data_IF_207762091645
#
_entry.id   IF_207762091645
#
_cell.length_a   1.000
_cell.length_b   1.000
_cell.length_c   1.000
_cell.angle_alpha   90.00
_cell.angle_beta   90.00
_cell.angle_gamma   90.00
#
_symmetry.space_group_name_H-M   'P 1'
#
loop_
_entity.id
_entity.type
_entity.pdbx_description
1 polymer ?
#
# COMPACT_ATOMS: atom_id res chain seq x y z
N UNK A 1 1.33 7.83 25.37
CA UNK A 1 2.28 6.15 25.37
C UNK A 1 2.97 6.02 24.17
N UNK A 2 3.64 5.40 23.94
CA UNK A 2 4.63 5.35 22.73
C UNK A 2 3.84 4.71 21.50
N UNK A 3 4.19 4.94 20.06
CA UNK A 3 4.09 4.52 19.02
C UNK A 3 4.32 3.03 18.90
N UNK A 4 3.11 1.99 18.83
CA UNK A 4 3.93 0.57 19.40
C UNK A 4 3.78 0.20 17.50
N UNK A 5 2.58 0.21 16.74
CA UNK A 5 2.22 -0.39 15.43
C UNK A 5 2.23 1.03 14.06
N UNK A 6 2.57 0.41 13.19
CA UNK A 6 2.32 1.54 12.38
C UNK A 6 1.96 0.65 10.56
N UNK A 7 0.87 1.31 9.75
CA UNK A 7 -0.13 0.76 9.24
C UNK A 7 0.97 1.78 7.63
N UNK A 8 1.63 1.03 6.55
CA UNK A 8 1.54 1.78 5.63
C UNK A 8 0.77 1.52 4.49
N UNK A 9 0.17 2.10 3.62
CA UNK A 9 0.01 1.94 2.04
C UNK A 9 1.41 1.86 1.41
N UNK A 10 1.42 1.47 0.12
CA UNK A 10 2.72 0.91 -0.61
C UNK A 10 2.80 1.73 -1.62
N UNK A 11 2.20 1.59 -2.67
CA UNK A 11 1.63 2.38 -4.23
C UNK A 11 1.37 4.15 -4.10
N UNK A 12 2.29 4.91 -4.30
CA UNK A 12 1.88 6.27 -3.73
C UNK A 12 2.07 6.76 -2.50
N UNK A 13 2.57 6.01 -1.40
CA UNK A 13 3.02 6.24 0.04
C UNK A 13 4.40 6.04 -0.02
N UNK A 14 4.75 4.74 -0.01
CA UNK A 14 6.39 4.28 0.16
C UNK A 14 7.16 4.01 -1.18
N UNK A 15 6.54 4.08 -1.93
CA UNK A 15 6.69 3.54 -3.40
C UNK A 15 6.29 4.92 -4.45
N UNK A 16 7.04 5.35 -5.65
CA UNK A 16 6.00 6.65 -5.90
C UNK A 16 4.86 6.43 -6.91
N UNK A 17 5.12 5.55 -7.71
CA UNK A 17 4.09 4.71 -8.85
C UNK A 17 2.63 4.55 -7.85
N UNK A 18 1.47 5.42 -8.41
CA UNK A 18 0.55 5.27 -7.23
C UNK A 18 -0.43 3.86 -7.73
N UNK A 19 -0.52 3.80 -8.88
CA UNK A 19 -1.05 2.70 -9.65
C UNK A 19 -0.30 1.36 -10.39
N UNK A 20 0.15 0.28 -9.44
CA UNK A 20 0.73 -0.64 -9.71
C UNK A 20 0.37 -1.38 -10.60
N UNK A 21 -0.77 -1.42 -11.34
CA UNK A 21 -1.48 -2.44 -12.33
C UNK A 21 -1.48 -1.66 -13.85
N UNK A 22 -1.97 -0.37 -13.53
CA UNK A 22 -1.34 0.48 -14.95
C UNK A 22 0.28 0.42 -15.65
N UNK A 23 0.96 1.01 -13.94
CA UNK A 23 2.04 0.73 -14.31
C UNK A 23 2.92 -0.95 -15.17
N UNK A 24 2.35 -2.20 -14.30
CA UNK A 24 2.67 -3.15 -15.29
C UNK A 24 2.24 -3.25 -16.57
N UNK A 25 0.76 -2.82 -16.70
CA UNK A 25 0.57 -2.72 -18.19
C UNK A 25 1.12 -1.68 -18.90
N UNK A 26 1.64 -0.77 -18.92
CA UNK A 26 2.65 -0.05 -19.75
C UNK A 26 4.11 -0.73 -19.85
N UNK A 27 4.32 -1.33 -18.60
CA UNK A 27 5.97 -1.92 -18.67
C UNK A 27 5.78 -3.46 -20.00
N UNK A 28 4.69 -3.80 -19.75
CA UNK A 28 4.23 -5.11 -20.39
C UNK A 28 3.63 -4.92 -21.73
N UNK A 29 3.42 -4.12 -22.15
CA UNK A 29 2.70 -3.29 -23.72
C UNK A 29 1.36 -4.02 -23.36
N UNK A 30 0.85 -4.47 -22.51
CA UNK A 30 -0.32 -4.94 -22.44
C UNK A 30 -2.02 -3.78 -21.90
N UNK A 31 -0.95 -2.18 -22.11
CA UNK A 31 -1.95 -1.10 -22.08
C UNK A 31 -3.23 -0.76 -22.62
N UNK A 32 -3.14 -0.78 -23.81
CA UNK A 32 -4.13 -0.83 -24.81
C UNK A 32 -5.19 -2.10 -24.85
N UNK A 33 -4.90 -2.99 -24.43
CA UNK A 33 -5.75 -4.28 -24.30
C UNK A 33 -6.79 -3.92 -22.99
N UNK A 34 -5.84 -3.56 -21.70
CA UNK A 34 -6.99 -3.41 -20.31
C UNK A 34 -8.08 -2.38 -20.86
N UNK A 35 -7.32 -1.11 -21.35
CA UNK A 35 -8.37 -0.06 -21.55
C UNK A 35 -9.69 -1.09 -21.56
N UNK A 36 -10.20 -2.03 -22.66
CA UNK A 36 -11.09 -2.17 -22.87
C UNK A 36 -12.01 -3.01 -21.54
N UNK A 37 -11.19 -2.76 -20.11
CA UNK A 37 -12.52 -2.87 -19.27
C UNK A 37 -12.07 -1.80 -18.07
N UNK A 38 -10.98 -1.15 -18.39
CA UNK A 38 -10.73 0.07 -17.41
C UNK A 38 -11.96 1.03 -17.03
N UNK A 39 -12.86 1.32 -18.50
CA UNK A 39 -13.56 2.25 -18.54
C UNK A 39 -15.11 1.45 -17.45
N UNK A 40 -15.24 0.33 -17.68
CA UNK A 40 -16.39 -0.74 -16.78
C UNK A 40 -15.89 -0.75 -15.59
N UNK A 41 -14.63 -1.01 -15.13
CA UNK A 41 -13.85 -0.98 -13.86
C UNK A 41 -14.36 0.94 -13.29
N UNK A 42 -14.02 1.78 -13.87
CA UNK A 42 -14.16 2.82 -13.68
C UNK A 42 -15.81 3.27 -12.96
N UNK A 43 -16.86 2.97 -14.27
CA UNK A 43 -18.05 2.77 -13.94
C UNK A 43 -18.81 2.22 -12.80
N UNK A 44 -18.54 1.34 -12.44
CA UNK A 44 -18.81 -0.16 -11.55
C UNK A 44 -19.39 -0.98 -12.02
N UNK A 45 -18.99 -1.37 -13.22
CA UNK A 45 -19.78 -2.49 -14.12
C UNK A 45 -19.29 -3.34 -13.92
N UNK A 46 -18.06 -4.03 -13.30
CA UNK A 46 -17.42 -5.12 -13.12
C UNK A 46 -16.80 -4.71 -11.45
N UNK A 47 -16.84 -5.42 -10.67
CA UNK A 47 -16.01 -5.55 -9.45
C UNK A 47 -14.75 -5.81 -9.18
N UNK A 48 -14.30 -5.25 -8.10
CA UNK A 48 -12.34 -5.55 -8.20
C UNK A 48 -12.19 -7.08 -7.78
N UNK A 49 -12.77 -7.74 -7.57
CA UNK A 49 -12.19 -9.12 -8.18
C UNK A 49 -11.70 -9.64 -9.60
N UNK A 50 -13.01 -9.21 -10.26
CA UNK A 50 -13.40 -9.41 -11.56
C UNK A 50 -12.39 -8.12 -12.45
N UNK A 51 -12.12 -7.35 -11.69
CA UNK A 51 -11.01 -6.53 -12.47
C UNK A 51 -9.77 -7.21 -12.39
N UNK A 52 -9.34 -7.15 -10.75
CA UNK A 52 -7.93 -8.08 -10.69
C UNK A 52 -7.68 -9.40 -11.59
N UNK A 53 -8.91 -9.97 -11.95
CA UNK A 53 -8.04 -10.99 -13.10
C UNK A 53 -8.27 -10.89 -14.09
N UNK A 54 -8.83 -9.58 -14.65
CA UNK A 54 -8.70 -9.23 -15.97
C UNK A 54 -7.62 -8.58 -16.39
N UNK A 55 -6.66 -8.25 -15.21
CA UNK A 55 -5.74 -7.53 -15.40
C UNK A 55 -4.30 -8.56 -15.32
N UNK A 56 -4.63 -9.48 -14.44
CA UNK A 56 -3.50 -10.69 -14.10
C UNK A 56 -3.82 -12.05 -15.12
N UNK A 57 -4.88 -11.63 -15.54
CA UNK A 57 -4.94 -12.31 -17.22
C UNK A 57 -4.26 -11.92 -18.54
N UNK A 58 -3.89 -10.48 -18.52
CA UNK A 58 -3.24 -10.01 -19.57
C UNK A 58 -1.86 -10.19 -19.18
N UNK A 59 -1.21 -10.44 -17.94
CA UNK A 59 0.15 -10.34 -17.49
C UNK A 59 0.17 -11.92 -17.92
N UNK A 60 -0.51 -13.00 -17.77
CA UNK A 60 -0.17 -14.18 -18.24
C UNK A 60 1.63 -15.02 -19.19
N UNK A 61 1.81 -15.30 -18.74
CA UNK A 61 3.12 -16.33 -18.85
C UNK A 61 4.44 -15.66 -18.72
N UNK A 62 4.10 -14.18 -17.84
CA UNK A 62 5.38 -13.11 -17.75
C UNK A 62 6.21 -14.03 -16.44
N UNK A 63 7.13 -14.29 -16.40
CA UNK A 63 8.01 -14.43 -15.66
C UNK A 63 7.49 -13.39 -14.45
N UNK A 64 8.10 -14.45 -12.87
CA UNK A 64 7.85 -13.44 -11.56
C UNK A 64 9.29 -12.94 -11.38
N UNK A 65 10.61 -13.03 -12.11
CA UNK A 65 12.17 -12.62 -12.08
C UNK A 65 11.22 -11.06 -13.40
N UNK A 66 11.08 -11.18 -14.02
CA UNK A 66 10.08 -10.33 -14.64
C UNK A 66 9.24 -8.83 -14.47
N UNK A 67 8.63 -9.81 -13.63
CA UNK A 67 7.75 -8.66 -13.08
C UNK A 67 8.31 -8.07 -11.67
N UNK A 68 9.38 -8.88 -10.92
CA UNK A 68 9.84 -8.08 -10.21
C UNK A 68 11.36 -7.03 -10.52
N UNK A 69 11.79 -7.33 -11.79
CA UNK A 69 12.71 -6.23 -12.36
C UNK A 69 11.86 -5.54 -12.49
N UNK A 70 10.57 -5.53 -13.09
CA UNK A 70 9.91 -4.10 -13.18
C UNK A 70 9.50 -3.76 -12.32
N UNK A 71 9.12 -4.13 -11.36
CA UNK A 71 8.44 -3.18 -9.97
C UNK A 71 9.85 -2.61 -9.41
N UNK A 72 10.88 -3.01 -9.08
CA UNK A 72 12.50 -2.43 -8.84
C UNK A 72 12.50 -1.42 -9.27
N UNK A 73 12.44 -1.36 -10.07
CA UNK A 73 12.47 0.28 -11.24
C UNK A 73 11.45 1.10 -10.24
N UNK A 74 10.39 0.57 -9.80
CA UNK A 74 9.72 1.95 -8.79
C UNK A 74 10.54 2.20 -8.14
N UNK A 75 10.61 3.74 -7.88
CA UNK A 75 11.67 3.91 -6.91
C UNK A 75 10.96 4.82 -5.44
N UNK A 76 11.34 4.93 -4.45
CA UNK A 76 10.76 4.95 -3.02
C UNK A 76 10.42 6.21 -3.15
N UNK A 77 9.55 6.78 -2.17
CA UNK A 77 9.36 8.16 -1.87
C UNK A 77 10.79 8.81 -1.09
N UNK A 78 11.28 10.20 -1.38
CA UNK A 78 12.03 10.53 -0.80
C UNK A 78 11.74 10.61 1.09
N UNK A 79 12.61 10.08 1.94
CA UNK A 79 12.09 10.02 3.46
C UNK A 79 11.72 8.59 3.32
N UNK A 80 11.29 7.78 2.70
CA UNK A 80 10.55 6.29 2.91
C UNK A 80 11.44 5.55 3.48
N UNK A 81 12.62 5.15 3.31
CA UNK A 81 13.50 4.26 3.28
C UNK A 81 14.09 4.62 5.21
N UNK A 82 14.18 6.25 5.34
CA UNK A 82 14.56 6.83 6.72
C UNK A 82 14.00 6.43 7.97
N UNK A 83 12.30 7.09 7.36
CA UNK A 83 11.17 7.20 8.38
C UNK A 83 10.97 5.43 8.45
N UNK A 84 10.67 4.49 7.56
CA UNK A 84 11.18 2.99 8.24
C UNK A 84 11.77 2.37 9.11
N UNK A 85 13.02 3.22 8.71
CA UNK A 85 14.31 2.42 9.59
C UNK A 85 14.21 3.00 10.72
N UNK A 86 14.38 4.59 11.01
CA UNK A 86 13.77 5.20 12.53
C UNK A 86 12.47 4.43 13.25
N UNK A 87 11.01 4.38 12.83
CA UNK A 87 9.72 3.29 13.39
C UNK A 87 10.85 2.15 13.66
N UNK A 88 11.28 1.30 12.72
CA UNK A 88 12.04 0.05 13.65
C UNK A 88 12.64 -0.22 14.28
N UNK A 89 13.72 1.08 14.11
CA UNK A 89 14.88 1.76 15.46
C UNK A 89 14.20 1.64 16.97
N UNK A 90 13.14 2.32 16.33
CA UNK A 90 12.58 2.75 17.89
C UNK A 90 11.32 1.40 18.48
N UNK A 91 11.23 0.16 18.08
CA UNK A 91 10.67 -0.62 18.10
C UNK A 91 9.27 -0.89 17.68
N UNK A 92 8.97 -0.15 17.20
CA UNK A 92 7.35 0.14 16.02
C UNK A 92 7.07 -0.75 15.17
N UNK A 93 6.79 -2.14 15.59
CA UNK A 93 6.09 -2.99 14.50
C UNK A 93 5.68 -2.37 13.41
N UNK A 94 5.76 -2.99 12.18
CA UNK A 94 5.61 -2.23 10.75
C UNK A 94 4.50 -3.12 9.78
N UNK A 95 3.46 -2.95 9.53
CA UNK A 95 2.26 -3.44 8.40
C UNK A 95 2.71 -2.93 7.39
N UNK A 96 2.24 -2.95 6.03
CA UNK A 96 1.84 -2.92 4.68
C UNK A 96 0.41 -3.36 4.28
N UNK A 97 -0.39 -2.83 3.87
CA UNK A 97 -1.69 -2.72 3.75
C UNK A 97 -1.86 -2.33 2.38
N UNK A 98 -1.99 -2.53 0.87
CA UNK A 98 -1.70 -2.67 -0.13
C UNK A 98 -3.25 -3.12 -0.60
N UNK A 99 -3.36 -2.28 -1.92
CA UNK A 99 -4.69 -3.12 -3.11
C UNK A 99 -4.05 -3.37 -3.89
N UNK A 100 -2.62 -2.35 -3.91
CA UNK A 100 -1.88 -3.76 -5.16
C UNK A 100 -1.33 -5.12 -4.95
N UNK A 101 -0.26 -5.43 -5.56
CA UNK A 101 0.00 -6.74 -5.53
C UNK A 101 0.94 -7.18 -4.67
N UNK A 102 1.25 -8.26 -4.27
CA UNK A 102 1.77 -9.15 -2.99
C UNK A 102 3.49 -9.35 -3.68
N UNK A 103 3.88 -9.20 -5.17
CA UNK A 103 5.23 -9.11 -5.48
C UNK A 103 5.28 -8.22 -5.07
N UNK A 104 4.90 -7.25 -5.56
CA UNK A 104 5.56 -5.78 -5.17
C UNK A 104 5.57 -5.50 -3.53
N UNK A 105 4.78 -5.51 -2.77
CA UNK A 105 4.39 -5.53 -1.37
C UNK A 105 5.63 -6.96 -0.64
N UNK A 106 5.69 -7.87 -0.99
CA UNK A 106 7.17 -8.70 -0.28
C UNK A 106 8.13 -8.66 -0.69
N UNK A 107 8.51 -8.10 -1.95
CA UNK A 107 10.10 -7.02 -2.13
C UNK A 107 10.29 -6.02 -1.44
N UNK A 108 9.16 -5.39 -0.97
CA UNK A 108 9.42 -4.34 -0.38
C UNK A 108 9.72 -4.35 1.26
N UNK A 109 8.98 -5.72 1.83
CA UNK A 109 9.05 -6.05 3.06
C UNK A 109 10.09 -6.95 3.72
N UNK A 110 11.00 -7.45 2.14
CA UNK A 110 12.30 -7.89 2.86
C UNK A 110 12.95 -6.82 2.35
N UNK A 111 12.71 -5.79 1.66
CA UNK A 111 13.93 -4.86 1.41
C UNK A 111 14.35 -3.69 2.84
N UNK A 112 12.71 -3.68 2.92
CA UNK A 112 12.92 -2.68 4.67
C UNK A 112 13.22 -3.12 6.00
N UNK A 113 12.45 -4.74 5.84
CA UNK A 113 12.27 -5.86 6.89
C UNK A 113 11.00 -5.58 7.54
N UNK A 114 10.07 -5.23 7.07
CA UNK A 114 8.79 -4.58 7.39
C UNK A 114 7.88 -5.99 7.75
N UNK A 115 7.57 -6.38 8.86
CA UNK A 115 6.91 -7.53 10.04
C UNK A 115 5.50 -8.09 8.84
N UNK A 116 4.69 -7.20 8.52
CA UNK A 116 3.60 -8.09 7.82
C UNK A 116 3.42 -7.43 6.72
N UNK A 117 2.83 -7.94 5.47
CA UNK A 117 2.60 -7.85 4.03
C UNK A 117 1.15 -8.28 3.61
N UNK A 118 -0.05 -7.60 3.36
CA UNK A 118 -1.16 -7.78 2.92
C UNK A 118 -0.98 -7.12 1.66
N UNK A 119 -1.20 -8.08 0.64
CA UNK A 119 -1.43 -7.15 -0.58
C UNK A 119 -2.49 -8.24 -1.38
N UNK A 120 -2.53 -8.35 -2.78
CA UNK A 120 -3.46 -9.20 -3.78
C UNK A 120 -2.70 -9.70 -4.19
N UNK A 121 -2.69 -11.02 -4.50
CA UNK A 121 -2.06 -12.45 -4.74
C UNK A 121 -1.70 -12.54 -6.24
N UNK A 122 -0.91 -12.70 -6.91
CA UNK A 122 -1.08 -12.85 -8.51
C UNK A 122 -0.11 -14.41 -8.11
N UNK A 123 -0.97 -15.17 -8.87
CA UNK A 123 -0.88 -16.81 -8.79
C UNK A 123 0.29 -16.95 -9.75
N UNK A 124 1.17 -17.74 -9.47
CA UNK A 124 2.16 -18.25 -10.02
C UNK A 124 2.29 -19.94 -10.90
N UNK A 125 2.64 -20.73 -12.11
CA UNK A 125 2.94 -21.69 -11.85
C UNK A 125 4.11 -21.96 -13.05
N UNK A 126 4.46 -22.72 -12.54
CA UNK A 126 6.28 -22.96 -12.53
C UNK A 126 6.50 -21.87 -12.82
N UNK A 127 6.65 -20.70 -11.63
CA UNK A 127 7.50 -19.33 -12.42
C UNK A 127 6.80 -18.34 -13.08
N UNK A 128 6.13 -18.76 -13.76
CA UNK A 128 5.23 -18.05 -14.93
C UNK A 128 3.96 -17.29 -14.48
N UNK A 129 3.22 -16.21 -14.27
CA UNK A 129 1.72 -16.22 -13.92
C UNK A 129 0.67 -16.69 -14.82
N UNK A 130 -0.09 -17.31 -13.61
CA UNK A 130 -1.06 -18.22 -14.59
C UNK A 130 -2.07 -17.63 -15.17
N UNK A 131 -2.43 -16.27 -14.67
CA UNK A 131 -3.69 -15.57 -15.59
C UNK A 131 -4.78 -15.50 -14.14
N UNK A 132 -4.35 -15.99 -12.83
CA UNK A 132 -5.38 -16.19 -12.03
C UNK A 132 -4.83 -15.04 -10.87
N UNK A 133 -5.23 -14.57 -9.91
CA UNK A 133 -5.48 -13.92 -8.70
C UNK A 133 -5.74 -13.89 -7.80
N UNK A 134 -6.07 -13.67 -6.82
CA UNK A 134 -6.40 -13.64 -5.05
C UNK A 134 -6.90 -12.52 -4.47
N UNK A 135 -7.94 -11.77 -4.57
CA UNK A 135 -7.98 -10.80 -3.53
C UNK A 135 -8.02 -10.84 -2.40
N UNK A 136 -7.32 -10.28 -1.58
CA UNK A 136 -6.77 -10.08 -0.21
C UNK A 136 -7.06 -8.97 0.63
N UNK A 137 -7.13 -7.65 -0.31
CA UNK A 137 -7.23 -6.71 -0.03
C UNK A 137 -7.82 -5.80 -0.84
N UNK A 138 -9.51 -5.70 -0.77
CA UNK A 138 -10.36 -5.02 -1.10
C UNK A 138 -10.16 -3.20 -1.84
N UNK A 139 -11.11 -2.62 -1.93
CA UNK A 139 -11.16 -1.00 -1.82
C UNK A 139 -12.40 -1.18 -0.96
N UNK A 140 -11.87 -0.16 0.24
CA UNK A 140 -13.18 -0.17 1.14
C UNK A 140 -12.07 -0.95 2.08
N UNK A 141 -11.48 -2.04 2.17
CA UNK A 141 -11.45 -2.90 3.08
C UNK A 141 -9.95 -3.09 3.89
N UNK A 142 -9.14 -1.94 3.59
CA UNK A 142 -8.18 -1.69 4.48
C UNK A 142 -8.28 -1.65 6.33
N UNK A 143 -8.88 -1.01 6.57
CA UNK A 143 -9.84 -1.04 8.18
C UNK A 143 -9.89 -2.37 8.81
N UNK A 144 -10.44 -3.42 7.95
CA UNK A 144 -9.94 -4.34 8.08
C UNK A 144 -8.90 -5.55 8.91
N UNK A 145 -8.12 -5.04 7.63
CA UNK A 145 -6.86 -5.58 8.12
C UNK A 145 -6.17 -4.53 9.56
N UNK A 146 -6.41 -3.74 9.12
CA UNK A 146 -5.79 -2.62 10.58
C UNK A 146 -6.35 -3.30 12.21
N UNK A 147 -7.66 -3.59 12.00
CA UNK A 147 -8.84 -3.73 13.44
C UNK A 147 -8.04 -5.37 13.75
N UNK A 148 -8.06 -6.33 12.58
CA UNK A 148 -7.62 -7.47 12.50
C UNK A 148 -6.41 -7.43 13.04
N UNK A 149 -5.10 -6.82 13.03
CA UNK A 149 -3.78 -6.68 13.38
C UNK A 149 -3.41 -6.34 14.71
N UNK A 150 -4.36 -5.33 14.89
CA UNK A 150 -4.09 -4.92 16.44
C UNK A 150 -4.57 -6.07 17.12
N UNK A 151 -5.77 -6.59 16.79
CA UNK A 151 -6.50 -7.12 18.08
C UNK A 151 -5.04 -8.41 18.17
N UNK A 152 -4.77 -8.72 16.70
CA UNK A 152 -3.82 -10.30 16.63
C UNK A 152 -2.31 -9.77 17.84
N UNK A 153 -2.10 -8.52 17.79
CA UNK A 153 -1.23 -8.28 18.91
C UNK A 153 -1.62 -7.28 19.77
N UNK A 154 -2.63 -7.02 20.50
CA UNK A 154 -3.17 -6.40 21.95
C UNK A 154 -2.71 -5.08 21.95
N UNK A 155 -2.80 -4.54 20.52
CA UNK A 155 -2.23 -3.03 20.86
C UNK A 155 -3.11 -1.78 20.09
N UNK A 156 -3.35 -1.10 20.96
CA UNK A 156 -4.78 -0.28 21.15
C UNK A 156 -5.04 0.97 19.71
N UNK A 157 -5.50 1.06 19.36
CA UNK A 157 -5.52 2.41 18.08
C UNK A 157 -4.89 3.69 19.35
N UNK A 158 -4.94 4.07 20.01
CA UNK A 158 -4.07 4.99 20.39
C UNK A 158 -2.54 4.81 20.28
N UNK A 159 -1.77 3.28 20.50
CA UNK A 159 -0.63 3.35 19.88
C UNK A 159 -0.83 2.67 19.00
N UNK A 160 -1.31 3.40 17.56
CA UNK A 160 -1.28 3.37 16.44
C UNK A 160 -0.88 4.38 15.47
N UNK A 161 -0.18 4.17 14.24
CA UNK A 161 -0.19 5.16 13.26
C UNK A 161 -0.69 4.98 11.73
N UNK A 162 -1.29 5.18 10.80
CA UNK A 162 -1.52 4.95 9.63
C UNK A 162 -1.01 5.76 8.23
N UNK A 163 -0.22 5.55 7.47
CA UNK A 163 0.06 7.09 6.45
C UNK A 163 -0.67 6.29 5.32
N UNK A 164 -1.22 7.01 4.14
CA UNK A 164 -1.67 6.79 2.68
C UNK A 164 -1.50 7.73 1.97
N UNK A 165 -2.42 7.48 0.78
CA UNK A 165 -1.68 8.60 0.20
C UNK A 165 -3.40 7.99 -1.09
N UNK A 166 -4.33 7.46 -1.01
CA UNK A 166 -5.59 7.11 -1.90
C UNK A 166 -6.66 7.07 -1.09
N UNK A 167 -7.68 6.69 -1.71
CA UNK A 167 -9.13 6.95 -1.19
C UNK A 167 -9.31 5.43 -0.07
N UNK A 168 -8.73 4.16 -0.68
CA UNK A 168 -8.71 3.43 0.08
C UNK A 168 -8.24 3.22 1.29
N UNK A 169 -7.08 4.93 1.67
CA UNK A 169 -6.74 3.71 2.91
C UNK A 169 -7.24 5.08 4.18
N UNK A 170 -8.59 5.85 3.35
CA UNK A 170 -9.39 6.45 4.58
C UNK A 170 -9.68 5.74 5.55
N UNK A 171 -10.25 4.38 5.49
CA UNK A 171 -10.68 3.33 6.27
C UNK A 171 -9.85 2.96 7.23
N UNK A 172 -8.43 3.67 7.16
CA UNK A 172 -7.85 2.87 8.24
C UNK A 172 -7.67 4.18 9.00
N UNK A 173 -7.73 5.23 8.96
CA UNK A 173 -7.56 6.61 9.42
C UNK A 173 -8.65 6.82 10.88
N UNK A 174 -10.19 5.92 11.23
CA UNK A 174 -10.74 5.88 11.87
C UNK A 174 -10.41 4.84 13.06
N UNK A 175 -9.39 3.97 12.88
CA UNK A 175 -9.20 2.98 13.86
C UNK A 175 -7.67 3.31 14.51
N UNK A 176 -7.02 4.34 14.03
CA UNK A 176 -5.72 4.87 14.95
C UNK A 176 -5.87 5.99 15.83
N UNK A 177 -4.37 6.48 16.16
CA UNK A 177 -4.29 7.85 16.94
C UNK A 177 -3.83 8.94 15.63
N UNK A 178 -3.04 8.81 14.68
CA UNK A 178 -2.75 9.41 13.76
C UNK A 178 -3.21 8.69 12.56
N UNK A 179 -4.03 9.09 11.67
CA UNK A 179 -3.47 8.99 10.33
C UNK A 179 -3.18 10.44 9.44
N UNK A 180 -1.66 9.72 8.65
CA UNK A 180 -1.53 10.67 8.07
C UNK A 180 -2.02 10.19 6.26
N UNK A 181 -2.25 11.86 5.67
CA UNK A 181 -2.75 11.66 4.24
C UNK A 181 -1.22 11.91 3.61
N UNK A 182 -0.14 11.50 2.90
CA UNK A 182 0.84 12.17 1.70
C UNK A 182 0.48 12.32 0.26
N UNK A 183 0.93 13.23 -0.01
CA UNK A 183 0.37 13.70 -1.19
C UNK A 183 -0.79 13.36 -1.86
N UNK A 184 -1.72 13.52 -1.31
CA UNK A 184 -3.48 12.92 -1.49
C UNK A 184 -4.19 14.19 -2.33
N UNK A 185 -4.35 13.03 -3.53
CA UNK A 185 -5.56 14.32 -4.50
C UNK A 185 -7.47 13.78 -3.86
N UNK A 186 -6.93 12.56 -3.25
CA UNK A 186 -8.54 12.01 -2.62
C UNK A 186 -8.86 13.67 -1.49
N UNK A 187 -9.96 14.05 -1.52
CA UNK A 187 -10.55 15.42 -0.58
C UNK A 187 -11.13 14.21 1.10
N UNK A 188 -11.59 13.05 0.28
CA UNK A 188 -12.22 12.07 0.95
C UNK A 188 -11.00 11.53 2.59
N UNK A 189 -9.69 11.52 1.70
CA UNK A 189 -8.70 11.02 2.67
C UNK A 189 -8.25 12.17 3.41
N UNK A 190 -8.03 13.33 2.61
CA UNK A 190 -7.74 14.63 3.64
C UNK A 190 -8.52 14.77 4.64
N UNK A 191 -9.99 15.07 4.28
CA UNK A 191 -10.69 15.07 5.42
C UNK A 191 -10.97 14.10 6.07
N UNK A 192 -10.12 12.78 6.45
CA UNK A 192 -10.23 12.05 7.35
C UNK A 192 -8.49 12.00 8.40
N UNK A 193 -7.98 12.86 7.33
CA UNK A 193 -6.35 12.68 7.84
C UNK A 193 -6.32 13.47 9.15
N UNK A 194 -5.63 13.00 9.99
CA UNK A 194 -4.81 14.04 11.35
C UNK A 194 -3.90 15.37 10.53
N UNK A 195 -3.25 14.53 9.78
CA UNK A 195 -1.90 15.59 9.39
C UNK A 195 -2.15 15.37 7.84
N UNK A 196 -1.87 16.70 7.29
CA UNK A 196 -1.33 16.37 5.59
C UNK A 196 -0.58 16.80 5.01
N UNK A 197 0.38 16.62 4.66
CA UNK A 197 1.62 16.25 3.87
C UNK A 197 1.38 16.30 2.76
N UNK A 198 1.43 17.60 1.75
CA UNK A 198 1.51 18.15 0.59
C UNK A 198 2.17 17.34 -0.46
N UNK A 199 3.30 17.39 0.00
CA UNK A 199 4.48 16.58 -1.43
C UNK A 199 4.46 15.62 -1.22
N UNK A 200 5.06 14.97 -2.13
CA UNK A 200 5.43 13.07 -2.32
C UNK A 200 6.95 12.84 -1.49
N UNK A 201 6.82 13.35 -0.10
CA UNK A 201 7.89 13.14 0.52
C UNK A 201 7.54 13.01 2.02
N UNK A 202 8.24 11.41 2.41
CA UNK A 202 8.37 11.49 4.12
C UNK A 202 9.73 11.63 4.42
N UNK A 203 10.27 12.44 4.06
CA UNK A 203 11.28 12.93 4.92
C UNK A 203 10.96 13.57 6.27
N UNK A 204 10.13 14.48 6.45
CA UNK A 204 9.59 15.52 7.64
C UNK A 204 8.38 14.84 7.94
N UNK A 205 8.30 13.74 8.14
CA UNK A 205 6.93 12.89 9.06
C UNK A 205 7.65 12.54 10.09
N UNK A 206 8.83 11.92 10.54
CA UNK A 206 9.12 11.68 11.93
C UNK A 206 9.25 12.80 12.85
N UNK A 207 9.75 14.21 12.45
CA UNK A 207 9.64 15.29 13.32
C UNK A 207 8.58 15.87 13.58
N UNK A 208 7.66 15.51 12.68
CA UNK A 208 5.79 16.26 12.24
C UNK A 208 5.30 14.95 13.82
N UNK A 209 5.93 13.58 13.78
CA UNK A 209 5.08 12.92 14.66
C UNK A 209 5.61 13.07 16.02
N UNK A 210 6.79 13.86 16.01
CA UNK A 210 7.22 14.06 17.54
C UNK A 210 6.40 15.29 18.35
N UNK A 211 6.27 16.41 16.73
CA UNK A 211 5.45 17.43 17.79
C UNK A 211 4.13 17.15 17.99
N UNK A 212 3.24 16.13 17.23
CA UNK A 212 1.80 15.80 16.90
C UNK A 212 1.85 15.11 18.31
N UNK A 213 2.74 14.15 18.38
CA UNK A 213 2.49 13.29 19.58
C UNK A 213 3.84 12.83 20.29
N UNK A 214 4.16 13.83 21.48
CA UNK A 214 5.21 14.28 22.39
C UNK A 214 5.04 12.37 23.14
N UNK A 215 6.34 11.89 23.31
CA UNK A 215 6.75 10.50 23.73
C UNK A 215 6.35 9.36 22.65
N UNK A 216 6.14 9.65 21.24
CA UNK A 216 6.16 8.53 19.72
C UNK A 216 7.69 8.19 19.75
N UNK A 217 8.50 9.62 19.85
CA UNK A 217 9.94 9.71 19.31
C UNK A 217 10.82 9.02 20.19
#
# INVERSE_FOLDING_TARGET
MPLRLAFFDLDGTLKRERDPYVYLHRCLGTWEACQAYLARGLAGEIDFDEWLHLDVGLWKGTSRAAMEDLLQRNPYLPGARETVAALKQAGVRLVLVSTGLDVHAGMVQRELGIDRAYANQVLFRDGLVSGQARTIVREGGKGEIVARVQAELGVPPEDCLAVGDGTSDADMFPLVRLGVAINAPSERLRAAAHLVIEEADLSGLLGQLGEMAPGWT
#
